data_IF_128155076624
#
_entry.id   IF_128155076624
#
_cell.length_a   1.000
_cell.length_b   1.000
_cell.length_c   1.000
_cell.angle_alpha   90.00
_cell.angle_beta   90.00
_cell.angle_gamma   90.00
#
_symmetry.space_group_name_H-M   'P 1'
#
loop_
_entity.id
_entity.type
_entity.pdbx_description
1 polymer ?
#
# COMPACT_ATOMS: atom_id res chain seq x y z
N UNK A 1 -8.25 -2.47 14.07
CA UNK A 1 -7.64 -1.91 13.05
C UNK A 1 -8.27 -3.46 11.49
N UNK A 2 -8.38 -3.08 10.46
CA UNK A 2 -9.03 -4.32 9.39
C UNK A 2 -7.63 -3.92 8.30
N UNK A 3 -7.30 -5.14 7.51
CA UNK A 3 -6.52 -5.13 6.58
C UNK A 3 -7.47 -5.10 5.36
N UNK A 4 -7.44 -4.66 4.68
CA UNK A 4 -7.88 -4.73 3.50
C UNK A 4 -7.01 -4.51 2.23
N UNK A 5 -7.66 -4.65 0.84
CA UNK A 5 -6.61 -5.02 -0.30
C UNK A 5 -7.48 -4.26 -1.31
N UNK A 6 -6.45 -3.68 -2.21
CA UNK A 6 -6.81 -2.79 -3.01
C UNK A 6 -7.76 -3.61 -4.65
N UNK A 7 -8.19 -2.88 -5.32
CA UNK A 7 -9.06 -3.79 -6.63
C UNK A 7 -7.80 -3.39 -7.35
N UNK A 8 -7.32 -2.33 -7.50
CA UNK A 8 -6.37 -2.08 -8.53
C UNK A 8 -5.09 -2.99 -8.12
N UNK A 9 -4.46 -3.27 -9.40
CA UNK A 9 -3.12 -3.97 -9.41
C UNK A 9 -2.36 -2.71 -9.84
N UNK A 10 -1.10 -3.02 -9.37
CA UNK A 10 -0.30 -1.60 -9.69
C UNK A 10 1.51 -1.74 -9.81
N UNK A 11 2.15 -1.46 -10.91
CA UNK A 11 3.38 -2.13 -10.80
C UNK A 11 4.27 -0.77 -10.99
N UNK A 12 5.48 -0.73 -10.36
CA UNK A 12 6.22 0.74 -10.33
C UNK A 12 8.06 0.17 -10.90
N UNK A 13 8.70 0.96 -11.88
CA UNK A 13 9.70 0.24 -12.29
C UNK A 13 10.63 1.48 -12.52
N UNK A 14 10.01 2.69 -12.61
CA UNK A 14 11.33 4.51 -12.33
C UNK A 14 10.67 5.19 -11.24
N UNK A 15 9.33 5.10 -10.33
CA UNK A 15 8.61 5.98 -9.23
C UNK A 15 8.77 4.98 -8.19
N UNK A 16 8.94 6.20 -7.01
CA UNK A 16 8.22 5.40 -6.10
C UNK A 16 7.18 5.95 -6.05
N UNK A 17 6.13 5.00 -5.33
CA UNK A 17 4.54 5.34 -5.45
C UNK A 17 4.10 5.72 -3.76
N UNK A 18 3.52 6.24 -3.59
CA UNK A 18 2.75 6.68 -2.25
C UNK A 18 1.63 6.68 -1.80
N UNK A 19 1.17 5.64 -1.51
CA UNK A 19 -0.20 5.33 -1.00
C UNK A 19 -0.89 6.50 -0.16
N UNK A 20 -1.49 7.07 -0.22
CA UNK A 20 -2.12 8.41 0.97
C UNK A 20 -3.58 8.41 0.75
N UNK A 21 -4.13 8.85 1.84
CA UNK A 21 -5.93 8.65 1.77
C UNK A 21 -6.52 9.90 1.17
N UNK A 22 -7.32 10.23 1.63
CA UNK A 22 -8.18 11.32 0.56
C UNK A 22 -9.19 11.94 1.44
N UNK A 23 -8.72 13.58 1.20
CA UNK A 23 -9.49 14.52 2.10
C UNK A 23 -10.43 14.48 2.79
N UNK A 24 -11.93 13.98 1.93
CA UNK A 24 -13.16 13.33 1.99
C UNK A 24 -12.88 12.46 2.55
N UNK A 25 -12.71 11.55 3.12
CA UNK A 25 -11.85 10.15 3.60
C UNK A 25 -11.80 10.29 5.31
N UNK A 26 -10.58 10.88 5.31
CA UNK A 26 -10.10 11.61 6.69
C UNK A 26 -11.10 11.97 7.13
N UNK A 27 -12.21 13.36 6.49
CA UNK A 27 -12.99 13.50 7.01
C UNK A 27 -14.17 12.64 8.00
N UNK A 28 -13.90 11.34 7.33
CA UNK A 28 -15.05 10.33 8.00
C UNK A 28 -14.33 9.92 9.23
N UNK A 29 -12.96 10.07 9.32
CA UNK A 29 -12.33 9.55 10.39
C UNK A 29 -11.56 8.17 9.63
N UNK A 30 -11.55 8.09 8.83
CA UNK A 30 -10.97 6.67 8.21
C UNK A 30 -9.27 6.93 7.74
N UNK A 31 -8.12 5.87 8.53
CA UNK A 31 -7.07 6.40 7.83
C UNK A 31 -7.39 5.06 7.17
N UNK A 32 -5.90 4.92 6.22
CA UNK A 32 -5.91 3.38 4.74
C UNK A 32 -4.60 2.84 4.65
N UNK A 33 -3.52 3.48 6.04
CA UNK A 33 -2.32 3.49 6.42
C UNK A 33 -1.57 4.04 7.95
N UNK A 34 -1.28 2.99 8.26
CA UNK A 34 -1.44 2.81 9.88
C UNK A 34 0.24 4.04 10.05
N UNK A 35 1.40 3.38 9.31
CA UNK A 35 3.08 4.49 9.42
C UNK A 35 3.25 4.62 8.24
N UNK A 36 3.20 3.63 7.00
CA UNK A 36 4.40 3.66 5.86
C UNK A 36 3.27 3.52 4.70
N UNK A 37 2.65 4.98 3.99
CA UNK A 37 2.22 4.34 2.63
C UNK A 37 3.28 4.62 1.82
N UNK A 38 4.49 4.58 1.93
CA UNK A 38 5.47 4.92 0.91
C UNK A 38 5.82 3.46 0.56
N UNK A 39 5.57 3.00 -1.01
CA UNK A 39 6.14 1.52 -1.95
C UNK A 39 7.62 1.86 -2.29
N UNK A 40 8.48 1.04 -2.48
CA UNK A 40 9.34 0.95 -3.47
C UNK A 40 9.39 0.57 -4.54
N UNK A 41 10.39 1.10 -5.40
CA UNK A 41 10.54 0.97 -6.63
C UNK A 41 10.66 -0.62 -6.89
N UNK A 42 9.54 -0.98 -7.67
CA UNK A 42 10.29 -2.57 -8.27
C UNK A 42 8.59 -3.07 -7.64
N UNK A 43 8.28 -2.62 -6.60
CA UNK A 43 6.52 -2.88 -5.91
C UNK A 43 5.59 -3.48 -7.11
N UNK A 44 4.90 -4.82 -7.14
CA UNK A 44 4.12 -4.81 -7.96
C UNK A 44 3.22 -5.46 -7.85
N UNK A 45 2.12 -5.39 -7.20
CA UNK A 45 0.96 -5.66 -6.20
C UNK A 45 -0.24 -5.35 -6.10
N UNK A 46 -1.27 -5.91 -5.54
CA UNK A 46 -2.59 -5.03 -5.05
C UNK A 46 -1.76 -4.67 -3.70
N UNK A 47 -2.26 -3.76 -3.30
CA UNK A 47 -2.29 -2.95 -2.03
C UNK A 47 -2.50 -3.45 -0.77
N UNK A 48 -2.37 -3.89 0.25
CA UNK A 48 -2.67 -4.04 1.38
C UNK A 48 -3.15 -2.81 2.21
N UNK A 49 -3.99 -2.36 2.43
CA UNK A 49 -4.22 -0.98 3.38
C UNK A 49 -4.56 -1.66 4.85
N UNK A 50 -4.00 -0.97 5.70
CA UNK A 50 -4.02 -1.16 6.94
C UNK A 50 -5.16 -0.16 7.48
N UNK A 51 -6.77 -0.28 7.63
CA UNK A 51 -7.87 0.21 7.91
C UNK A 51 -7.83 0.56 9.40
N UNK A 52 -8.09 1.58 9.76
CA UNK A 52 -8.61 2.28 11.18
C UNK A 52 -9.24 3.72 10.91
N UNK A 53 -10.69 3.45 11.70
CA UNK A 53 -11.56 4.40 11.82
C UNK A 53 -12.01 4.77 13.36
N UNK A 54 -11.83 6.15 13.63
CA UNK A 54 -11.85 7.27 14.84
C UNK A 54 -14.11 7.15 14.80
N UNK A 55 -14.75 6.43 13.84
CA UNK A 55 -15.93 6.50 14.71
C UNK A 55 -16.74 5.63 13.56
N UNK A 56 -17.51 4.89 13.48
CA UNK A 56 -18.36 3.77 13.26
C UNK A 56 -18.82 4.27 11.84
N UNK A 57 -18.35 3.86 10.37
CA UNK A 57 -18.33 4.55 8.98
C UNK A 57 -19.08 3.10 8.09
N UNK A 58 -19.74 3.80 7.47
CA UNK A 58 -20.13 2.70 6.32
C UNK A 58 -19.43 3.33 4.66
N UNK A 59 -18.77 2.01 4.63
CA UNK A 59 -17.64 1.85 3.09
C UNK A 59 -18.20 0.99 2.72
N UNK A 60 -18.15 0.82 1.42
CA UNK A 60 -18.56 0.22 -0.10
C UNK A 60 -17.91 -0.70 -0.37
N UNK A 61 -17.45 -1.84 -0.74
CA UNK A 61 -16.69 -2.40 -1.96
C UNK A 61 -16.57 -1.77 -3.43
N UNK A 62 -14.91 -1.22 -3.89
CA UNK A 62 -14.88 -0.29 -4.78
C UNK A 62 -15.08 0.86 -4.98
N UNK A 63 -15.40 1.19 -3.41
CA UNK A 63 -15.32 2.99 -2.67
C UNK A 63 -13.77 3.45 -3.22
N UNK A 64 -13.90 4.43 -4.20
CA UNK A 64 -12.04 5.25 -3.78
C UNK A 64 -11.87 5.89 -2.76
N UNK A 65 -11.47 5.04 -1.63
CA UNK A 65 -10.63 5.60 -0.36
C UNK A 65 -9.55 6.34 -0.26
N UNK A 66 -8.60 6.01 -0.80
CA UNK A 66 -7.50 6.33 -1.18
C UNK A 66 -7.13 7.21 -2.54
N UNK A 67 -5.55 6.60 -2.97
CA UNK A 67 -4.74 7.82 -4.33
C UNK A 67 -3.38 7.38 -3.80
N UNK A 68 -2.74 6.99 -5.22
CA UNK A 68 -1.45 7.20 -5.13
C UNK A 68 -0.85 8.13 -5.97
N UNK A 69 -0.05 8.12 -5.46
CA UNK A 69 1.14 9.51 -5.71
C UNK A 69 2.30 9.10 -6.06
N UNK A 70 2.97 9.23 -7.15
CA UNK A 70 4.25 8.87 -7.58
C UNK A 70 5.41 9.97 -8.03
N UNK A 71 6.35 9.75 -7.82
CA UNK A 71 7.20 10.42 -7.20
C UNK A 71 8.98 9.81 -7.75
N UNK A 72 9.43 11.09 -9.20
CA UNK A 72 10.60 10.51 -9.54
C UNK A 72 11.48 10.21 -8.58
N UNK A 73 12.40 8.96 -8.98
CA UNK A 73 13.91 8.98 -8.40
C UNK A 73 14.95 9.77 -8.80
N UNK A 74 15.85 10.48 -8.06
CA UNK A 74 16.70 10.91 -8.57
C UNK A 74 18.06 10.45 -8.45
N UNK A 75 18.55 9.56 -9.85
CA UNK A 75 20.08 8.71 -9.73
C UNK A 75 19.30 7.25 -10.12
N UNK A 76 19.68 6.59 -9.56
CA UNK A 76 20.07 4.53 -9.83
C UNK A 76 19.30 4.07 -8.67
N UNK A 77 18.17 3.26 -8.94
CA UNK A 77 17.62 2.34 -7.76
C UNK A 77 18.65 0.97 -8.36
N UNK A 78 19.02 0.56 -7.60
CA UNK A 78 20.67 -1.03 -7.38
C UNK A 78 19.66 -2.07 -7.96
N UNK A 79 19.02 -2.18 -6.80
CA UNK A 79 17.85 -3.03 -6.32
C UNK A 79 16.30 -2.69 -5.92
N UNK A 80 15.54 -2.92 -6.88
CA UNK A 80 14.25 -2.86 -6.81
C UNK A 80 13.75 -4.09 -6.07
N UNK A 81 12.47 -3.45 -5.28
CA UNK A 81 11.80 -4.27 -4.67
C UNK A 81 11.76 -6.13 -5.15
N UNK A 82 11.47 -5.95 -6.36
CA UNK A 82 10.69 -7.15 -7.18
C UNK A 82 12.16 -8.09 -7.48
N UNK A 83 13.24 -7.50 -7.34
CA UNK A 83 14.82 -8.31 -6.85
C UNK A 83 15.26 -8.60 -5.83
N UNK A 84 14.77 -8.03 -4.43
CA UNK A 84 15.44 -8.09 -3.02
C UNK A 84 15.17 -9.47 -2.40
N UNK A 85 16.19 -10.17 -1.92
CA UNK A 85 15.68 -11.08 -1.85
C UNK A 85 15.11 -11.19 -0.55
N UNK A 86 15.24 -10.14 0.45
CA UNK A 86 14.93 -9.86 1.71
C UNK A 86 13.14 -9.16 1.16
N UNK A 87 12.67 -9.05 0.00
CA UNK A 87 11.08 -8.62 0.23
C UNK A 87 10.09 -9.57 0.26
N UNK A 88 9.24 -9.09 1.31
CA UNK A 88 8.59 -9.78 1.64
C UNK A 88 7.10 -10.30 1.12
N UNK A 89 6.57 -9.30 0.55
CA UNK A 89 4.92 -8.98 -0.52
C UNK A 89 5.62 -9.16 -1.87
N UNK A 90 6.06 -10.00 -2.55
CA UNK A 90 6.57 -10.68 -3.99
C UNK A 90 5.77 -11.42 -4.09
N UNK A 91 4.89 -12.30 -3.89
CA UNK A 91 3.76 -13.28 -4.27
C UNK A 91 2.49 -12.61 -4.49
N UNK A 92 1.99 -12.11 -5.65
CA UNK A 92 0.88 -11.60 -6.02
C UNK A 92 -0.49 -12.22 -5.17
N UNK A 93 -1.07 -11.67 -4.65
CA UNK A 93 -2.39 -12.17 -4.23
C UNK A 93 -3.61 -10.29 -4.12
N UNK A 94 -4.79 -11.31 -4.20
CA UNK A 94 -5.71 -10.29 -4.31
C UNK A 94 -6.21 -10.03 -2.97
N UNK A 95 -5.98 -10.37 -1.76
CA UNK A 95 -6.21 -10.76 -0.46
C UNK A 95 -5.40 -10.03 0.18
N UNK A 96 -5.78 -9.56 1.48
CA UNK A 96 -4.74 -8.32 2.19
C UNK A 96 -3.78 -9.33 2.42
N UNK A 97 -2.75 -9.02 3.10
CA UNK A 97 -1.63 -9.82 3.50
C UNK A 97 -1.13 -8.96 4.87
N UNK A 98 -1.28 -10.57 6.07
CA UNK A 98 -0.54 -10.10 7.23
C UNK A 98 0.99 -9.33 7.13
N UNK A 99 1.22 -8.71 8.52
CA UNK A 99 2.78 -8.75 8.71
C UNK A 99 3.27 -10.32 8.38
N UNK A 100 4.49 -10.10 7.65
CA UNK A 100 5.36 -10.75 7.53
C UNK A 100 6.63 -10.81 8.55
N UNK A 101 6.68 -10.17 9.79
CA UNK A 101 7.96 -9.55 10.70
C UNK A 101 8.72 -10.47 11.27
N UNK A 102 7.73 -11.91 10.89
CA UNK A 102 8.37 -12.87 11.94
C UNK A 102 9.16 -13.42 11.02
N UNK A 103 9.76 -13.27 9.75
CA UNK A 103 10.86 -13.42 8.96
C UNK A 103 11.93 -12.45 9.32
N UNK A 104 12.10 -11.69 10.38
CA UNK A 104 13.33 -11.17 10.43
C UNK A 104 13.97 -11.61 11.63
N UNK A 105 12.93 -12.68 12.36
CA UNK A 105 13.75 -13.50 13.55
C UNK A 105 13.71 -15.18 13.22
#
# INVERSE_FOLDING_TARGET
MYLGVTAEYTETFKYVPFLEGKSSIGRLGIDIHATAGKGDVGFKNNWTLEISVKQPVRIYSGMPIGQLIYFKVDGIVLTPYNKKSSAKYNKKTKKPVESMMWKNF
#
